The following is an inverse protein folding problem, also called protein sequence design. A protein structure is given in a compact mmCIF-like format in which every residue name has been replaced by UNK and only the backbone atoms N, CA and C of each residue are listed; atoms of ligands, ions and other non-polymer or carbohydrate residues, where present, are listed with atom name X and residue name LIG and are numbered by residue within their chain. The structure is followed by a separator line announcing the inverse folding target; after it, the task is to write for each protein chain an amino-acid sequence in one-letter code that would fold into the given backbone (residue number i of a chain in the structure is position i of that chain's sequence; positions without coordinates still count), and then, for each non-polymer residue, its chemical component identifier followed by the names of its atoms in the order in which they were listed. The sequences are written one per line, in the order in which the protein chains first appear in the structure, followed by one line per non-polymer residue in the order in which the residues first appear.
data_IF_558271044635
#
_entry.id   IF_558271044635
#
_cell.length_a   1.000
_cell.length_b   1.000
_cell.length_c   1.000
_cell.angle_alpha   90.00
_cell.angle_beta   90.00
_cell.angle_gamma   90.00
#
_symmetry.space_group_name_H-M   'P 1'
#
loop_
_entity.id
_entity.type
_entity.pdbx_description
1 polymer ?
#
# COMPACT_ATOMS: atom_id res chain seq x y z
N UNK A 1 18.16 15.08 24.82
CA UNK A 1 17.53 15.60 23.90
C UNK A 1 16.59 14.89 23.03
N UNK A 2 15.46 14.18 23.10
CA UNK A 2 14.76 13.57 22.16
C UNK A 2 13.82 13.79 21.06
N UNK A 3 14.60 14.39 19.76
CA UNK A 3 13.68 14.82 19.27
C UNK A 3 12.30 13.87 18.64
N UNK A 4 11.10 14.10 19.10
CA UNK A 4 10.08 13.35 18.61
C UNK A 4 9.63 14.41 17.54
N UNK A 5 10.16 13.03 16.52
CA UNK A 5 9.17 13.52 15.06
C UNK A 5 7.67 13.36 15.75
N UNK A 6 7.05 14.58 15.61
CA UNK A 6 5.63 14.87 15.35
C UNK A 6 4.90 14.16 14.33
N UNK A 7 4.60 12.92 14.68
CA UNK A 7 3.64 11.96 13.37
C UNK A 7 2.65 12.76 12.95
N UNK A 8 2.74 13.48 11.78
CA UNK A 8 1.88 14.03 11.08
C UNK A 8 0.52 12.89 11.20
N UNK A 9 -0.89 13.58 11.55
CA UNK A 9 -1.66 13.04 11.34
C UNK A 9 -1.94 12.06 9.92
N UNK A 10 -2.88 10.79 9.93
CA UNK A 10 -3.03 10.42 8.50
C UNK A 10 -4.17 11.00 7.71
N UNK A 11 -4.65 11.40 6.44
CA UNK A 11 -5.77 11.67 5.81
C UNK A 11 -6.93 11.45 6.03
N UNK A 12 -7.85 12.67 7.30
CA UNK A 12 -9.18 12.06 6.61
C UNK A 12 -9.48 12.15 6.11
N UNK A 13 -10.39 11.14 5.83
CA UNK A 13 -11.61 11.19 4.32
C UNK A 13 -12.75 11.26 5.41
N UNK A 14 -13.92 11.78 4.80
CA UNK A 14 -15.33 11.58 5.01
C UNK A 14 -15.62 10.96 3.62
N UNK A 15 -16.97 10.38 3.39
CA UNK A 15 -17.59 9.93 2.32
C UNK A 15 -16.82 8.51 1.62
N UNK A 16 -16.64 7.99 2.26
CA UNK A 16 -15.81 6.77 2.46
C UNK A 16 -16.36 5.44 3.40
N UNK A 17 -17.42 4.93 2.63
CA UNK A 17 -17.63 3.82 3.27
C UNK A 17 -17.53 2.51 2.71
N UNK A 18 -17.28 1.50 4.29
CA UNK A 18 -16.87 0.46 4.18
C UNK A 18 -18.04 -0.24 3.46
N UNK A 19 -17.12 -1.10 1.87
CA UNK A 19 -18.17 -2.13 1.34
C UNK A 19 -18.75 -3.58 1.71
N UNK A 20 -18.11 -3.81 2.89
CA UNK A 20 -18.31 -5.45 3.24
C UNK A 20 -17.38 -6.23 2.43
N UNK A 21 -17.19 -7.26 2.44
CA UNK A 21 -16.34 -8.00 1.89
C UNK A 21 -17.12 -8.84 0.37
N UNK A 22 -16.27 -8.61 -0.19
CA UNK A 22 -16.74 -9.73 -1.70
C UNK A 22 -16.34 -10.95 -1.35
N UNK A 23 -17.77 -11.38 -1.76
CA UNK A 23 -17.22 -13.44 -1.87
C UNK A 23 -17.13 -13.71 -3.14
N UNK A 24 -15.70 -13.97 -3.17
CA UNK A 24 -14.66 -14.43 -4.21
C UNK A 24 -14.55 -16.01 -4.21
N UNK A 25 -14.43 -16.92 -4.56
CA UNK A 25 -14.30 -18.08 -4.98
C UNK A 25 -12.97 -18.23 -5.13
N UNK A 26 -12.06 -18.43 -4.62
CA UNK A 26 -10.49 -18.93 -4.96
C UNK A 26 -10.33 -20.48 -4.89
N UNK A 27 -9.15 -20.71 -5.61
CA UNK A 27 -8.63 -22.54 -5.28
C UNK A 27 -7.26 -21.91 -4.77
N UNK A 28 -7.11 -22.48 -3.76
CA UNK A 28 -5.65 -22.04 -2.61
C UNK A 28 -5.29 -22.95 -2.21
N UNK A 29 -3.72 -23.55 -2.57
CA UNK A 29 -3.17 -24.27 -1.99
C UNK A 29 -1.85 -23.74 -0.80
N UNK A 30 -2.27 -23.88 0.44
CA UNK A 30 -1.35 -23.88 1.57
C UNK A 30 -0.35 -24.97 2.08
N UNK A 31 0.54 -24.67 1.75
CA UNK A 31 1.83 -25.60 2.20
C UNK A 31 3.14 -25.35 3.01
N UNK A 32 3.57 -26.13 4.45
CA UNK A 32 4.80 -25.48 5.13
C UNK A 32 5.94 -26.31 4.05
N UNK A 33 6.70 -25.01 4.83
CA UNK A 33 8.16 -25.05 4.14
C UNK A 33 9.16 -25.35 5.65
N UNK A 34 10.15 -25.94 5.80
CA UNK A 34 10.62 -26.06 6.77
C UNK A 34 12.09 -25.25 6.22
N UNK A 35 12.72 -24.06 6.04
CA UNK A 35 13.64 -23.50 5.46
C UNK A 35 15.14 -23.54 6.26
N UNK A 36 16.24 -23.37 6.47
CA UNK A 36 17.05 -23.26 6.77
C UNK A 36 17.50 -21.93 7.24
N UNK A 37 17.98 -21.11 8.29
CA UNK A 37 18.45 -19.66 8.09
C UNK A 37 19.30 -19.41 6.84
N UNK A 38 20.16 -20.35 6.53
CA UNK A 38 20.99 -20.43 5.50
C UNK A 38 20.38 -19.90 4.07
N UNK A 39 19.70 -20.45 4.16
CA UNK A 39 18.71 -21.01 2.46
C UNK A 39 17.81 -19.51 2.81
N UNK A 40 17.26 -19.20 3.92
CA UNK A 40 16.24 -17.91 3.79
C UNK A 40 17.61 -16.66 3.56
N UNK A 41 18.73 -16.81 3.87
CA UNK A 41 20.16 -15.59 3.87
C UNK A 41 20.14 -15.40 1.91
N UNK A 42 20.58 -16.77 1.77
CA UNK A 42 20.45 -17.39 0.39
C UNK A 42 19.35 -16.72 -0.94
N UNK A 43 18.65 -16.99 -0.71
CA UNK A 43 17.22 -16.22 -1.06
C UNK A 43 16.94 -14.91 -1.59
N UNK A 44 17.45 -14.77 -0.03
CA UNK A 44 17.44 -12.84 0.19
C UNK A 44 18.13 -12.62 -0.55
N UNK A 45 19.49 -12.84 -0.82
CA UNK A 45 20.61 -12.08 -1.96
C UNK A 45 20.35 -12.49 -3.13
N UNK A 46 20.10 -13.75 -3.36
CA UNK A 46 19.47 -13.82 -5.02
C UNK A 46 18.29 -12.91 -5.25
N UNK A 47 17.12 -12.75 -4.59
CA UNK A 47 16.23 -11.88 -5.13
C UNK A 47 14.95 -12.80 -4.93
N UNK A 48 14.84 -14.06 -4.24
CA UNK A 48 13.88 -14.71 -4.46
C UNK A 48 13.21 -14.56 -3.40
N UNK A 49 13.26 -13.85 -2.54
CA UNK A 49 12.28 -13.78 -1.46
C UNK A 49 12.42 -11.94 -1.76
N UNK A 50 10.86 -11.75 -2.09
CA UNK A 50 10.17 -10.27 -2.63
C UNK A 50 9.50 -9.30 -1.47
N UNK A 51 10.23 -7.94 -0.85
CA UNK A 51 9.29 -7.26 -0.15
C UNK A 51 8.98 -6.55 -0.06
N UNK A 52 7.65 -6.56 -0.68
CA UNK A 52 6.38 -5.11 -0.93
C UNK A 52 7.18 -3.84 -0.34
N UNK A 53 7.45 -2.73 -1.31
CA UNK A 53 8.04 -1.38 -1.73
C UNK A 53 7.66 -0.41 0.25
N UNK A 54 6.15 -0.91 0.44
CA UNK A 54 5.64 -0.38 1.44
C UNK A 54 5.83 -1.33 2.82
N UNK A 55 6.23 -2.50 2.87
CA UNK A 55 6.91 -2.93 4.04
C UNK A 55 8.44 -2.89 4.25
N UNK A 56 9.11 -2.35 3.33
CA UNK A 56 10.27 -1.77 3.26
C UNK A 56 10.90 -1.50 4.42
N UNK A 57 10.10 -0.90 5.53
CA UNK A 57 10.49 -0.17 6.68
C UNK A 57 11.24 -1.61 7.75
N UNK A 58 11.81 -1.63 8.07
CA UNK A 58 12.65 -2.40 9.05
C UNK A 58 12.09 -1.09 10.49
N UNK A 59 11.20 -1.73 11.51
CA UNK A 59 11.21 -1.16 12.81
C UNK A 59 11.64 -1.50 13.61
N UNK A 60 11.75 -2.86 14.05
CA UNK A 60 12.62 -3.18 14.98
C UNK A 60 13.80 -2.76 15.66
N UNK A 61 14.04 -2.52 16.73
CA UNK A 61 14.92 -2.29 17.06
C UNK A 61 16.02 -2.92 17.40
N UNK A 62 16.89 -2.88 17.39
CA UNK A 62 18.38 -3.79 17.58
C UNK A 62 18.35 -5.37 19.33
N UNK A 63 17.60 -4.82 19.59
CA UNK A 63 17.46 -5.25 20.73
C UNK A 63 15.97 -6.48 20.48
N UNK A 64 15.26 -6.31 20.12
CA UNK A 64 14.27 -7.05 19.47
C UNK A 64 14.71 -8.20 18.49
N UNK A 65 15.49 -7.96 17.70
CA UNK A 65 16.01 -8.28 16.49
C UNK A 65 17.48 -9.01 17.34
N UNK A 66 18.02 -8.45 18.17
CA UNK A 66 18.72 -9.71 19.19
C UNK A 66 18.05 -10.60 20.19
N UNK A 67 17.17 -10.60 20.39
CA UNK A 67 16.30 -11.46 21.53
C UNK A 67 15.75 -12.63 20.27
N UNK A 68 15.14 -12.17 18.91
CA UNK A 68 15.08 -13.24 18.00
C UNK A 68 16.23 -14.36 17.44
N UNK A 69 17.20 -13.82 17.51
CA UNK A 69 18.44 -13.87 17.54
C UNK A 69 19.20 -15.06 18.52
N UNK A 70 18.88 -14.94 19.46
CA UNK A 70 19.08 -15.53 20.66
C UNK A 70 17.94 -16.56 20.73
N UNK A 71 17.06 -16.27 20.33
CA UNK A 71 15.88 -17.92 20.31
C UNK A 71 16.20 -19.12 19.37
N UNK A 72 16.88 -18.29 18.26
CA UNK A 72 17.54 -19.39 17.79
C UNK A 72 18.59 -20.13 17.93
N UNK A 73 19.62 -19.23 18.57
CA UNK A 73 20.64 -19.94 18.92
C UNK A 73 20.52 -20.48 20.25
N UNK A 74 19.28 -20.87 21.18
CA UNK A 74 19.11 -21.18 22.15
C UNK A 74 18.14 -22.65 21.64
N UNK A 75 17.51 -22.48 20.54
CA UNK A 75 16.65 -23.70 20.12
C UNK A 75 14.99 -23.34 20.50
N UNK A 76 14.91 -22.32 20.85
CA UNK A 76 13.29 -22.12 21.44
C UNK A 76 12.19 -21.61 20.17
N UNK A 77 11.38 -22.33 20.16
CA UNK A 77 10.27 -21.80 18.90
C UNK A 77 10.00 -20.44 18.63
N UNK A 78 10.16 -20.18 17.62
CA UNK A 78 10.21 -19.06 16.71
C UNK A 78 8.72 -18.69 15.80
N UNK A 79 8.09 -17.88 15.92
CA UNK A 79 6.88 -18.01 15.02
C UNK A 79 7.23 -18.15 13.47
N UNK A 80 6.12 -18.66 12.86
CA UNK A 80 6.70 -19.09 11.10
C UNK A 80 6.01 -17.68 10.64
N UNK A 81 7.21 -17.65 9.45
CA UNK A 81 6.53 -16.77 8.28
C UNK A 81 5.51 -17.19 7.34
N UNK A 82 5.17 -16.09 6.66
CA UNK A 82 3.93 -16.49 5.89
C UNK A 82 4.41 -15.95 3.80
N UNK A 83 4.32 -16.74 3.35
CA UNK A 83 4.82 -16.23 1.58
C UNK A 83 3.60 -16.24 0.86
N UNK A 84 3.37 -15.54 0.09
CA UNK A 84 2.96 -15.64 -1.38
C UNK A 84 3.73 -16.33 -2.49
N UNK A 85 3.42 -17.31 -3.11
CA UNK A 85 4.24 -17.33 -4.16
C UNK A 85 3.53 -17.47 -5.45
N UNK A 86 4.45 -16.49 -6.45
CA UNK A 86 4.26 -15.70 -7.38
C UNK A 86 4.19 -16.75 -8.92
N UNK A 87 3.90 -16.59 -9.87
CA UNK A 87 3.71 -17.54 -10.61
C UNK A 87 5.57 -17.48 -11.24
N UNK A 88 6.33 -16.50 -10.82
CA UNK A 88 8.27 -17.10 -11.12
C UNK A 88 8.47 -17.50 -10.14
N UNK A 89 7.63 -18.41 -9.64
CA UNK A 89 8.01 -18.92 -8.22
C UNK A 89 8.43 -18.32 -7.75
N UNK A 90 8.91 -16.16 -6.94
CA UNK A 90 9.29 -15.98 -6.07
C UNK A 90 8.22 -16.06 -4.74
N UNK A 91 8.82 -16.08 -3.80
CA UNK A 91 8.46 -15.51 -2.51
C UNK A 91 8.03 -13.74 -1.79
N UNK A 92 7.09 -13.45 -1.70
CA UNK A 92 6.72 -12.04 -1.36
C UNK A 92 6.21 -12.52 -0.07
N UNK A 93 6.89 -11.69 0.45
CA UNK A 93 6.41 -11.47 2.19
C UNK A 93 5.12 -11.40 2.82
N UNK A 94 4.61 -12.01 2.76
CA UNK A 94 3.39 -11.81 3.47
C UNK A 94 3.09 -11.20 4.79
N UNK A 95 3.66 -12.16 5.93
CA UNK A 95 4.24 -11.91 7.36
C UNK A 95 5.26 -12.22 8.01
N UNK A 96 6.33 -11.71 8.49
CA UNK A 96 7.54 -12.53 9.04
C UNK A 96 8.32 -11.03 8.60
N UNK A 97 8.56 -10.43 8.28
CA UNK A 97 9.36 -9.11 7.08
C UNK A 97 10.33 -9.16 8.58
N UNK A 98 9.66 -8.43 9.13
CA UNK A 98 11.28 -8.00 10.87
C UNK A 98 11.96 -9.47 10.85
N UNK A 99 11.15 -10.96 11.14
CA UNK A 99 11.97 -11.85 11.69
C UNK A 99 13.44 -12.24 10.41
N UNK A 100 12.76 -12.23 8.96
CA UNK A 100 13.65 -12.26 7.59
C UNK A 100 14.77 -11.82 8.06
N UNK A 101 14.30 -10.06 8.34
CA UNK A 101 14.98 -9.09 7.90
C UNK A 101 16.12 -8.90 8.92
N UNK A 102 16.21 -8.92 10.45
CA UNK A 102 16.75 -9.36 11.74
C UNK A 102 17.72 -10.65 11.45
N UNK A 103 17.38 -11.63 10.85
CA UNK A 103 17.91 -12.58 9.97
C UNK A 103 19.68 -12.30 9.48
N UNK A 104 18.92 -11.38 8.09
CA UNK A 104 19.69 -11.32 7.01
C UNK A 104 20.74 -10.67 7.81
N UNK A 105 20.37 -9.42 8.10
CA UNK A 105 21.01 -8.56 8.89
C UNK A 105 21.97 -8.90 9.65
N UNK A 106 21.89 -9.83 10.92
CA UNK A 106 22.98 -10.61 11.45
C UNK A 106 23.65 -11.23 10.86
N UNK A 107 23.44 -11.79 10.00
CA UNK A 107 24.32 -12.72 9.12
C UNK A 107 25.56 -11.87 8.00
N UNK A 108 24.69 -10.75 7.69
CA UNK A 108 25.47 -9.85 7.18
C UNK A 108 26.53 -8.48 8.00
N UNK A 109 25.86 -8.83 9.55
CA UNK A 109 27.13 -8.20 10.33
C UNK A 109 26.37 -7.01 10.52
N UNK A 110 25.22 -6.33 9.93
CA UNK A 110 25.32 -5.29 10.16
C UNK A 110 23.59 -4.70 10.41
N UNK A 111 23.50 -4.37 10.99
CA UNK A 111 21.79 -3.65 11.46
C UNK A 111 20.61 -2.74 10.73
N UNK A 112 19.83 -2.81 9.84
CA UNK A 112 19.16 -1.55 9.19
C UNK A 112 19.81 -1.46 7.94
N UNK A 113 19.28 -0.36 6.96
CA UNK A 113 19.94 -0.09 5.99
C UNK A 113 20.87 0.74 6.15
N UNK A 114 21.60 1.06 5.42
CA UNK A 114 23.02 2.51 4.84
C UNK A 114 22.50 3.63 5.21
N UNK A 115 23.16 4.42 6.51
CA UNK A 115 22.90 5.94 6.73
C UNK A 115 22.96 6.60 5.60
N UNK A 116 22.31 7.91 5.41
CA UNK A 116 22.96 9.07 4.41
C UNK A 116 24.60 9.39 4.52
N UNK A 117 24.94 9.11 5.55
CA UNK A 117 26.11 9.14 5.21
C UNK A 117 27.08 8.10 4.89
N UNK A 118 26.22 6.83 4.23
CA UNK A 118 27.16 5.46 4.25
C UNK A 118 27.43 5.30 5.10
N UNK A 119 26.91 5.18 6.57
CA UNK A 119 27.87 4.30 7.54
C UNK A 119 26.97 3.34 7.81
N UNK A 120 27.35 1.34 7.80
CA UNK A 120 26.59 0.92 8.21
C UNK A 120 26.37 0.72 9.76
N UNK A 121 25.67 0.76 10.76
CA UNK A 121 25.72 0.26 12.14
C UNK A 121 25.84 -1.51 12.17
N UNK A 122 27.20 -1.21 13.13
CA UNK A 122 27.39 -3.35 12.98
C UNK A 122 26.44 -3.70 14.02
N UNK A 123 25.96 -5.18 13.47
CA UNK A 123 25.12 -5.56 14.43
C UNK A 123 25.65 -6.56 15.46
N UNK A 124 25.59 -6.07 16.14
CA UNK A 124 25.84 -7.33 17.82
C UNK A 124 24.98 -7.19 19.16
N UNK A 125 24.53 -8.51 19.38
CA UNK A 125 23.52 -8.66 19.75
C UNK A 125 23.58 -7.90 21.52
N UNK A 126 22.34 -7.01 21.36
CA UNK A 126 22.44 -5.76 22.49
C UNK A 126 20.64 -6.77 23.54
N UNK A 127 20.78 -6.08 24.22
CA UNK A 127 19.98 -6.55 25.84
C UNK A 127 19.57 -7.17 25.96
N UNK A 128 20.46 -8.55 25.55
CA UNK A 128 20.64 -9.83 26.12
C UNK A 128 20.55 -10.03 27.58
N UNK A 129 20.15 -10.90 28.41
CA UNK A 129 20.83 -11.07 29.99
C UNK A 129 22.27 -11.16 29.90
N UNK A 130 23.25 -10.62 30.90
CA UNK A 130 24.56 -10.37 30.90
C UNK A 130 25.06 -11.92 30.89
N UNK A 131 24.69 -12.87 31.58
CA UNK A 131 24.73 -14.47 31.55
C UNK A 131 24.76 -15.10 29.99
N UNK A 132 24.53 -14.29 29.11
CA UNK A 132 23.82 -15.16 27.56
C UNK A 132 25.48 -15.35 27.33
N UNK A 133 25.71 -16.42 26.74
CA UNK A 133 26.85 -16.52 26.41
C UNK A 133 27.11 -15.77 24.61
N UNK A 134 26.10 -14.79 24.42
CA UNK A 134 26.12 -14.61 22.98
C UNK A 134 25.97 -12.84 22.93
N UNK A 135 25.94 -12.71 24.62
CA UNK A 135 25.77 -10.93 24.37
C UNK A 135 27.07 -10.36 24.06
N UNK A 136 26.97 -9.31 22.84
CA UNK A 136 27.23 -8.44 22.70
C UNK A 136 28.47 -9.01 21.17
N UNK A 137 28.18 -10.13 20.78
CA UNK A 137 28.73 -10.89 19.92
C UNK A 137 27.96 -10.33 18.77
N UNK A 138 28.58 -9.97 17.85
CA UNK A 138 28.47 -10.04 16.14
C UNK A 138 28.46 -11.67 15.27
N UNK A 139 27.38 -12.07 14.43
CA UNK A 139 27.57 -13.19 13.59
C UNK A 139 29.34 -14.07 13.67
N UNK A 140 30.47 -12.58 12.84
CA UNK A 140 31.34 -13.66 13.40
C UNK A 140 32.15 -14.02 14.81
N UNK A 141 31.75 -13.07 15.29
CA UNK A 141 32.60 -13.24 16.90
C UNK A 141 31.62 -14.41 18.17
N UNK A 142 30.72 -15.04 17.10
CA UNK A 142 30.50 -16.66 17.37
C UNK A 142 31.48 -17.88 17.69
N UNK A 143 31.38 -18.52 18.13
CA UNK A 143 32.03 -19.63 17.86
C UNK A 143 31.58 -20.22 16.62
N UNK A 144 32.70 -21.48 16.41
CA UNK A 144 31.71 -22.25 15.47
C UNK A 144 30.44 -23.11 15.06
N UNK A 145 30.31 -23.92 16.42
CA UNK A 145 29.29 -24.60 16.67
C UNK A 145 28.03 -23.66 16.99
N UNK A 146 28.04 -22.55 17.49
CA UNK A 146 27.00 -21.38 17.60
C UNK A 146 26.12 -21.12 15.88
N UNK A 147 27.53 -20.87 15.08
CA UNK A 147 27.63 -20.46 13.68
C UNK A 147 26.59 -21.23 13.30
N UNK A 148 27.36 -22.61 13.27
CA UNK A 148 26.36 -24.23 12.50
C UNK A 148 25.55 -23.93 13.11
N UNK A 149 25.05 -23.92 14.36
CA UNK A 149 23.59 -23.98 15.20
C UNK A 149 22.70 -22.97 14.27
N UNK A 150 23.24 -21.86 14.26
CA UNK A 150 22.40 -20.45 13.88
C UNK A 150 21.79 -20.98 12.20
N UNK A 151 22.96 -20.98 11.17
CA UNK A 151 23.03 -21.32 10.11
C UNK A 151 21.86 -22.51 9.79
N UNK A 152 21.84 -23.16 10.57
CA UNK A 152 21.03 -24.75 10.30
C UNK A 152 19.55 -24.50 11.15
N UNK A 153 19.11 -23.81 11.83
CA UNK A 153 18.00 -23.16 12.31
C UNK A 153 17.04 -23.29 11.86
N UNK A 154 16.00 -24.14 12.18
CA UNK A 154 14.58 -23.60 10.92
C UNK A 154 14.04 -23.01 11.16
N UNK A 155 13.45 -21.61 10.42
CA UNK A 155 12.10 -21.19 10.10
C UNK A 155 11.19 -21.32 9.28
N UNK A 156 9.89 -21.83 9.74
CA UNK A 156 9.04 -22.24 9.29
C UNK A 156 8.33 -21.30 8.45
N UNK A 157 8.09 -21.52 7.44
CA UNK A 157 7.37 -21.06 6.17
C UNK A 157 6.06 -21.75 5.53
N UNK A 158 4.80 -20.72 5.43
CA UNK A 158 3.86 -21.34 5.09
C UNK A 158 3.83 -20.26 3.73
N UNK A 159 3.77 -21.56 2.60
CA UNK A 159 3.67 -20.88 1.64
C UNK A 159 2.23 -20.88 0.62
N UNK A 160 1.97 -19.93 0.14
CA UNK A 160 0.58 -19.78 -0.17
C UNK A 160 0.71 -19.63 -1.69
N UNK A 161 -0.25 -20.37 -2.37
CA UNK A 161 -0.44 -20.10 -4.24
C UNK A 161 -1.81 -20.34 -4.72
N UNK A 162 -1.96 -19.17 -5.07
CA UNK A 162 -3.59 -19.43 -6.01
C UNK A 162 -3.22 -20.57 -6.92
N UNK A 163 -4.22 -21.30 -7.28
CA UNK A 163 -4.45 -22.54 -8.41
C UNK A 163 -5.49 -21.89 -9.29
N UNK A 164 -6.21 -21.29 -8.93
CA UNK A 164 -7.50 -20.69 -10.02
C UNK A 164 -8.01 -19.86 -9.21
N UNK A 165 -8.83 -18.90 -9.87
CA UNK A 165 -8.41 -18.73 -11.22
C UNK A 165 -7.09 -18.07 -11.76
N UNK A 166 -6.27 -18.46 -12.87
CA UNK A 166 -5.05 -18.37 -13.36
C UNK A 166 -4.96 -16.52 -13.91
N UNK A 167 -3.84 -16.61 -13.90
CA UNK A 167 -3.46 -14.86 -14.10
C UNK A 167 -4.34 -13.46 -13.17
N UNK A 168 -5.19 -14.23 -12.43
CA UNK A 168 -6.18 -13.11 -11.45
C UNK A 168 -5.22 -13.31 -10.03
N UNK A 169 -4.69 -11.83 -9.64
CA UNK A 169 -4.00 -11.92 -8.42
C UNK A 169 -5.04 -11.55 -7.11
N UNK A 170 -6.16 -11.16 -7.00
CA UNK A 170 -6.75 -10.76 -6.11
C UNK A 170 -6.92 -11.39 -5.41
N UNK A 171 -6.81 -13.00 -4.87
CA UNK A 171 -6.66 -13.73 -3.91
C UNK A 171 -5.45 -13.38 -2.90
N UNK A 172 -4.64 -12.78 -3.38
CA UNK A 172 -3.06 -12.37 -2.63
C UNK A 172 -3.92 -11.18 -2.00
N UNK A 173 -4.65 -10.74 -2.74
CA UNK A 173 -5.08 -9.22 -1.64
C UNK A 173 -5.98 -9.42 -0.31
N UNK A 174 -6.83 -10.44 -0.64
CA UNK A 174 -7.39 -11.27 0.40
C UNK A 174 -6.87 -11.79 1.66
N UNK A 175 -6.13 -12.66 0.89
CA UNK A 175 -5.08 -13.54 1.87
C UNK A 175 -4.06 -11.99 2.93
N UNK A 176 -3.67 -11.44 2.08
CA UNK A 176 -2.81 -10.19 2.89
C UNK A 176 -4.26 -9.27 3.94
N UNK A 177 -4.94 -9.60 3.69
CA UNK A 177 -5.70 -8.74 4.20
C UNK A 177 -6.40 -9.29 5.77
N UNK A 178 -6.40 -10.49 5.41
CA UNK A 178 -6.66 -11.43 6.50
C UNK A 178 -5.43 -12.18 7.66
N UNK A 179 -4.21 -12.29 7.00
CA UNK A 179 -3.21 -12.80 7.62
C UNK A 179 -2.70 -11.47 8.38
N UNK A 180 -2.36 -10.17 7.57
CA UNK A 180 -1.43 -8.99 8.32
C UNK A 180 -2.32 -8.77 9.78
N UNK A 181 -2.79 -9.50 10.72
CA UNK A 181 -3.08 -8.91 12.23
C UNK A 181 -2.59 -9.13 13.20
N UNK A 182 -1.06 -9.06 13.04
CA UNK A 182 -0.33 -9.21 13.85
C UNK A 182 0.76 -7.92 14.16
N UNK A 183 0.48 -6.56 14.06
CA UNK A 183 0.63 -5.69 14.06
C UNK A 183 0.00 -4.15 13.47
N UNK A 184 0.05 -3.40 13.43
CA UNK A 184 0.07 -2.35 12.46
C UNK A 184 -0.90 -2.69 11.11
N UNK A 185 -1.79 -2.67 10.99
CA UNK A 185 -2.81 -3.26 9.91
C UNK A 185 -2.49 -2.55 8.63
N UNK A 186 -2.53 -3.43 7.44
CA UNK A 186 -2.08 -2.08 6.68
C UNK A 186 -3.47 -1.86 6.03
N UNK A 187 -3.19 -0.95 4.94
CA UNK A 187 -4.55 -0.32 4.24
C UNK A 187 -4.89 -0.85 3.07
N UNK A 188 -6.21 -0.85 2.54
CA UNK A 188 -6.18 -1.34 1.51
C UNK A 188 -5.61 -0.90 0.33
N UNK A 189 -5.14 0.17 -0.03
CA UNK A 189 -3.76 0.72 -0.82
C UNK A 189 -2.33 0.54 -0.88
N UNK A 190 -2.09 -0.03 0.63
CA UNK A 190 -0.75 -0.49 0.74
C UNK A 190 -0.90 -2.17 0.20
N UNK A 191 -1.54 -2.61 0.76
CA UNK A 191 -1.61 -3.98 0.23
C UNK A 191 -1.67 -4.01 -1.45
N UNK A 192 -2.58 -2.88 -1.76
CA UNK A 192 -2.64 -3.05 -3.69
C UNK A 192 -1.49 -3.08 -4.73
N UNK A 193 -0.86 -1.84 -3.69
CA UNK A 193 0.95 -1.72 -4.20
C UNK A 193 1.83 -3.04 -3.92
N UNK A 194 1.08 -3.42 -3.22
CA UNK A 194 1.87 -4.86 -2.93
C UNK A 194 1.68 -5.55 -4.39
N UNK A 195 0.50 -6.07 -4.10
CA UNK A 195 -0.06 -7.40 -4.91
C UNK A 195 0.62 -6.80 -6.73
N UNK A 196 -0.19 -5.70 -6.83
CA UNK A 196 -0.31 -5.51 -8.32
C UNK A 196 0.69 -4.60 -8.54
N UNK A 197 2.19 -5.00 -8.25
CA UNK A 197 3.47 -4.54 -8.74
C UNK A 197 3.41 -3.84 -10.36
N UNK A 198 3.77 -3.17 -10.65
CA UNK A 198 4.13 -2.56 -12.03
C UNK A 198 4.26 -1.43 -11.72
N UNK A 199 4.71 -0.56 -13.86
CA UNK A 199 4.82 0.98 -13.75
C UNK A 199 3.74 1.60 -13.22
N UNK A 200 2.25 1.88 -13.43
CA UNK A 200 1.37 1.97 -12.85
C UNK A 200 1.80 2.89 -11.43
N UNK A 201 2.04 1.74 -10.24
CA UNK A 201 2.58 2.41 -9.00
C UNK A 201 3.38 3.01 -9.05
N UNK A 202 4.35 3.07 -9.67
CA UNK A 202 5.39 4.06 -9.72
C UNK A 202 4.82 5.12 -10.25
N UNK A 203 4.44 5.42 -11.40
CA UNK A 203 4.14 6.85 -11.91
C UNK A 203 2.30 7.13 -10.93
N UNK A 204 1.80 6.28 -10.21
CA UNK A 204 0.75 7.17 -9.29
C UNK A 204 1.56 7.52 -8.41
N UNK A 205 2.57 7.24 -7.48
CA UNK A 205 3.44 7.61 -6.94
C UNK A 205 4.04 8.90 -7.28
N UNK A 206 4.51 9.20 -8.09
CA UNK A 206 4.85 10.29 -9.04
C UNK A 206 4.21 11.59 -9.16
N UNK A 207 2.50 10.98 -9.72
CA UNK A 207 1.54 11.72 -9.51
C UNK A 207 1.13 12.48 -8.38
N UNK A 208 1.38 11.77 -7.51
CA UNK A 208 0.78 12.20 -5.87
C UNK A 208 1.87 13.32 -5.25
N UNK A 209 3.00 13.70 -6.01
CA UNK A 209 3.84 14.32 -5.39
C UNK A 209 3.46 16.08 -6.33
N UNK A 210 2.36 15.93 -7.12
CA UNK A 210 2.33 17.06 -8.07
C UNK A 210 1.81 18.34 -6.56
N UNK A 211 2.48 19.53 -6.85
CA UNK A 211 1.95 20.89 -5.96
C UNK A 211 0.52 20.76 -5.65
N UNK A 212 -0.03 20.81 -7.13
CA UNK A 212 -1.59 20.95 -7.36
C UNK A 212 -2.48 19.74 -6.60
N UNK A 213 -2.31 18.92 -7.14
CA UNK A 213 -2.87 17.89 -6.11
C UNK A 213 -2.61 18.03 -4.77
N UNK A 214 -1.38 18.09 -4.32
CA UNK A 214 -1.24 18.07 -2.72
C UNK A 214 -1.75 19.43 -2.50
N UNK A 215 -2.37 20.94 -3.33
CA UNK A 215 -2.96 21.79 -2.72
C UNK A 215 -4.44 21.66 -2.75
N UNK A 216 -5.18 20.34 -3.73
CA UNK A 216 -6.81 19.74 -3.56
C UNK A 216 -6.58 18.65 -2.47
N UNK A 217 -5.83 18.17 -1.83
CA UNK A 217 -5.60 17.40 -0.87
C UNK A 217 -5.86 18.11 0.25
N UNK A 218 -5.12 19.67 0.38
CA UNK A 218 -4.87 20.47 1.44
C UNK A 218 -3.80 19.85 2.59
N UNK A 219 -2.94 19.22 1.88
CA UNK A 219 -1.74 18.34 2.94
C UNK A 219 -0.45 17.85 1.61
N UNK A 220 0.59 19.08 2.58
CA UNK A 220 1.83 18.97 1.39
C UNK A 220 2.55 17.52 1.58
N UNK A 221 2.39 17.08 2.58
CA UNK A 221 3.07 15.68 3.07
C UNK A 221 2.07 14.75 2.39
N UNK A 222 3.33 13.21 1.83
CA UNK A 222 2.58 12.52 1.57
C UNK A 222 1.35 11.71 2.78
N UNK A 223 0.82 11.02 2.31
CA UNK A 223 -0.04 10.27 3.38
C UNK A 223 0.45 8.75 4.02
N UNK A 224 0.76 8.77 5.19
CA UNK A 224 1.66 7.62 5.41
C UNK A 224 0.81 6.11 5.33
N UNK A 225 -0.28 6.16 5.13
CA UNK A 225 -1.00 5.33 4.52
C UNK A 225 -1.66 5.25 2.89
N UNK A 226 -1.10 5.70 1.96
CA UNK A 226 -1.53 5.63 0.70
C UNK A 226 -2.88 6.29 0.21
N UNK A 227 -3.66 6.30 1.52
CA UNK A 227 -4.81 7.09 1.33
C UNK A 227 -4.86 7.81 -0.38
N UNK A 228 -3.95 9.17 -0.31
CA UNK A 228 -3.42 10.09 -1.64
C UNK A 228 -3.64 9.37 -3.10
N UNK A 229 -2.64 8.24 -3.04
CA UNK A 229 -2.36 7.62 -3.98
C UNK A 229 -3.65 6.54 -4.46
N UNK A 230 -4.93 6.23 -3.16
CA UNK A 230 -5.91 5.82 -3.49
C UNK A 230 -7.15 6.74 -4.10
N UNK A 231 -6.59 7.62 -3.70
CA UNK A 231 -7.74 8.69 -4.77
C UNK A 231 -7.83 9.20 -6.25
N UNK A 232 -6.20 8.69 -6.06
CA UNK A 232 -5.74 8.82 -8.01
C UNK A 232 -5.70 7.60 -8.48
N UNK A 233 -6.00 6.80 -7.92
CA UNK A 233 -6.61 5.68 -8.92
C UNK A 233 -7.95 5.76 -8.99
N UNK A 234 -9.02 5.72 -7.83
CA UNK A 234 -10.52 6.32 -7.66
C UNK A 234 -10.85 7.16 -8.97
N UNK A 235 -9.99 7.98 -9.08
CA UNK A 235 -10.00 8.92 -10.47
C UNK A 235 -9.81 8.28 -11.96
N UNK A 236 -9.25 7.69 -11.90
CA UNK A 236 -8.57 6.87 -13.12
C UNK A 236 -9.41 5.77 -13.48
N UNK A 237 -9.94 4.55 -12.50
CA UNK A 237 -10.92 3.92 -12.43
C UNK A 237 -12.14 4.11 -12.84
N UNK A 238 -12.78 5.46 -12.26
CA UNK A 238 -13.91 6.14 -12.92
C UNK A 238 -13.92 6.93 -13.77
N UNK A 239 -13.25 7.23 -13.67
CA UNK A 239 -13.18 8.18 -15.39
C UNK A 239 -13.73 7.63 -16.72
N UNK A 240 -12.74 6.15 -16.64
CA UNK A 240 -13.09 5.12 -17.13
C UNK A 240 -14.53 4.36 -17.25
N UNK A 241 -14.76 3.88 -15.87
CA UNK A 241 -15.67 2.95 -16.65
C UNK A 241 -16.40 3.10 -14.93
N UNK A 242 -16.64 4.23 -14.32
CA UNK A 242 -18.21 4.20 -13.85
C UNK A 242 -19.69 3.60 -14.13
N UNK A 243 -19.84 3.64 -15.07
CA UNK A 243 -21.15 3.09 -15.70
C UNK A 243 -21.27 1.75 -15.16
N UNK A 244 -19.91 0.89 -15.19
CA UNK A 244 -19.46 -0.47 -15.23
C UNK A 244 -18.74 -1.00 -13.73
N UNK A 245 -19.31 0.13 -12.79
CA UNK A 245 -19.09 -0.12 -11.22
C UNK A 245 -19.68 -0.80 -11.33
N UNK A 246 -19.36 -2.08 -9.88
CA UNK A 246 -19.90 -2.74 -9.24
C UNK A 246 -19.31 -3.05 -7.97
N UNK A 247 -20.03 -3.15 -7.05
CA UNK A 247 -19.36 -3.34 -5.95
C UNK A 247 -18.75 -4.47 -5.16
N UNK A 248 -18.06 -4.35 -4.18
CA UNK A 248 -17.26 -3.31 -3.39
C UNK A 248 -16.63 -2.50 -3.94
N UNK A 249 -16.19 -1.38 -3.83
CA UNK A 249 -15.39 0.13 -4.19
C UNK A 249 -13.59 -1.05 -4.45
N UNK A 250 -13.47 -1.50 -3.52
CA UNK A 250 -12.05 -2.51 -3.12
C UNK A 250 -11.93 -3.18 -4.14
N UNK A 251 -12.77 -4.04 -4.74
CA UNK A 251 -12.85 -4.79 -5.76
C UNK A 251 -12.44 -4.10 -7.42
N UNK A 252 -13.51 -3.00 -7.75
CA UNK A 252 -13.48 -1.88 -8.51
C UNK A 252 -11.49 -1.65 -8.44
N UNK A 253 -10.96 -1.07 -7.47
CA UNK A 253 -9.73 -0.38 -7.51
C UNK A 253 -8.72 -1.51 -8.07
N UNK A 254 -8.71 -2.67 -7.27
CA UNK A 254 -8.28 -4.24 -7.95
C UNK A 254 -8.26 -4.61 -8.85
N UNK A 255 -9.33 -4.32 -9.72
CA UNK A 255 -9.72 -4.58 -10.88
C UNK A 255 -8.71 -3.40 -11.88
N UNK A 256 -9.14 -2.41 -11.37
CA UNK A 256 -7.83 -1.23 -12.58
C UNK A 256 -6.76 -1.36 -12.06
N UNK A 257 -6.20 -1.72 -10.93
CA UNK A 257 -4.54 -1.83 -11.35
C UNK A 257 -3.89 -3.07 -11.75
N UNK A 258 -5.06 -4.54 -12.02
CA UNK A 258 -4.28 -5.35 -12.77
C UNK A 258 -4.83 -4.84 -13.90
N UNK A 259 -5.77 -4.52 -14.73
CA UNK A 259 -6.00 -3.50 -16.31
C UNK A 259 -4.85 -2.96 -16.68
N UNK A 260 -4.69 -1.84 -15.82
CA UNK A 260 -3.64 -0.57 -16.19
C UNK A 260 -2.11 -1.02 -15.32
N UNK A 261 -1.67 -2.20 -14.95
CA UNK A 261 -0.68 -2.47 -14.22
C UNK A 261 0.30 -1.86 -14.84
N UNK A 262 1.16 -2.59 -16.23
CA UNK A 262 1.98 -1.92 -16.91
C UNK A 262 1.66 -0.54 -17.51
N UNK A 263 1.19 0.46 -17.12
CA UNK A 263 0.50 1.82 -17.58
C UNK A 263 0.98 1.81 -18.81
N UNK A 264 0.71 1.00 -19.75
CA UNK A 264 0.94 1.24 -21.42
C UNK A 264 0.03 1.15 -22.15
N UNK A 265 -1.39 0.62 -21.45
CA UNK A 265 -2.59 0.90 -22.00
C UNK A 265 -2.95 2.76 -22.49
N UNK A 266 -3.66 2.78 -23.26
CA UNK A 266 -4.27 3.75 -23.84
C UNK A 266 -4.31 5.06 -22.64
N UNK A 267 -5.37 4.29 -22.02
CA UNK A 267 -6.34 5.20 -21.01
C UNK A 267 -5.30 5.46 -19.88
N UNK A 268 -4.51 4.47 -19.40
CA UNK A 268 -3.37 4.87 -18.50
C UNK A 268 -2.53 6.31 -19.08
N UNK A 269 -2.01 6.27 -20.16
CA UNK A 269 -1.25 7.27 -20.98
C UNK A 269 -1.78 8.55 -20.89
N UNK A 270 -3.10 8.24 -21.06
CA UNK A 270 -3.66 9.36 -21.33
C UNK A 270 -4.21 10.52 -20.06
N UNK A 271 -4.83 9.22 -18.89
CA UNK A 271 -4.88 9.59 -18.01
C UNK A 271 -3.25 10.31 -16.95
N UNK A 272 -1.89 9.36 -16.99
CA UNK A 272 -0.88 10.03 -16.54
C UNK A 272 -0.87 11.69 -17.26
N UNK A 273 -0.89 11.63 -18.67
CA UNK A 273 -0.20 12.42 -19.39
C UNK A 273 -1.20 13.87 -18.79
N UNK A 274 -2.77 13.63 -18.71
CA UNK A 274 -3.69 14.59 -18.21
C UNK A 274 -3.96 15.27 -16.88
N UNK A 275 -3.79 14.09 -16.14
CA UNK A 275 -3.99 14.37 -14.60
C UNK A 275 -3.33 15.23 -14.37
N UNK A 276 -2.23 15.95 -14.24
CA UNK A 276 -1.78 17.00 -13.37
C UNK A 276 -1.92 18.39 -14.21
N UNK A 277 -2.73 18.11 -15.30
CA UNK A 277 -3.35 19.38 -16.04
C UNK A 277 -4.70 19.43 -15.83
N UNK A 278 -5.46 18.46 -15.32
CA UNK A 278 -6.75 18.46 -14.73
C UNK A 278 -6.47 19.09 -13.19
N UNK A 279 -5.33 18.68 -12.28
CA UNK A 279 -5.08 19.59 -10.98
C UNK A 279 -5.01 20.85 -10.93
N UNK A 280 -4.26 21.24 -12.36
CA UNK A 280 -3.96 22.73 -12.26
C UNK A 280 -5.39 23.08 -12.85
N UNK A 281 -6.30 23.08 -13.39
CA UNK A 281 -7.62 23.18 -13.65
C UNK A 281 -8.41 23.36 -12.57
N UNK A 282 -8.48 22.42 -11.39
CA UNK A 282 -9.27 22.11 -10.38
C UNK A 282 -8.51 23.44 -9.63
N UNK A 283 -7.80 23.69 -9.36
CA UNK A 283 -7.20 24.72 -8.64
C UNK A 283 -7.30 25.89 -8.94
N UNK A 284 -6.93 26.38 -9.77
CA UNK A 284 -7.13 27.60 -11.16
C UNK A 284 -8.44 28.11 -10.79
N UNK A 285 -9.65 26.87 -11.14
CA UNK A 285 -10.83 27.49 -11.24
C UNK A 285 -11.83 27.35 -9.61
N UNK A 286 -11.68 26.01 -9.42
CA UNK A 286 -12.17 25.87 -8.11
C UNK A 286 -11.60 26.25 -6.85
N UNK A 287 -10.24 26.11 -6.84
CA UNK A 287 -9.35 27.16 -5.77
C UNK A 287 -8.65 25.63 -4.95
N UNK A 288 -7.94 25.91 -3.56
CA UNK A 288 -7.29 25.30 -2.67
C UNK A 288 -8.31 24.37 -1.80
N UNK A 289 -8.09 23.01 -1.71
CA UNK A 289 -8.98 22.47 -1.15
C UNK A 289 -10.66 22.17 -1.24
N UNK A 290 -11.28 22.13 -2.90
CA UNK A 290 -12.28 22.09 -3.11
C UNK A 290 -13.03 20.66 -2.84
N UNK A 291 -12.68 20.05 -2.12
CA UNK A 291 -13.49 18.81 -1.99
C UNK A 291 -13.65 18.97 -0.27
N UNK A 292 -13.49 19.95 0.34
CA UNK A 292 -13.46 19.78 1.48
C UNK A 292 -14.58 20.20 2.32
N UNK A 293 -15.68 19.40 2.46
CA UNK A 293 -17.14 19.92 2.13
C UNK A 293 -17.91 20.54 3.67
N UNK A 294 -17.28 19.65 4.48
CA UNK A 294 -17.46 19.65 6.04
C UNK A 294 -16.36 19.64 6.46
N UNK A 295 -14.94 20.46 6.43
CA UNK A 295 -13.80 20.84 7.27
C UNK A 295 -13.08 19.16 6.80
N UNK A 296 -13.14 17.99 6.21
CA UNK A 296 -12.28 17.01 5.87
C UNK A 296 -12.52 17.06 4.45
N UNK A 297 -11.67 16.03 3.92
CA UNK A 297 -11.75 16.05 2.74
C UNK A 297 -12.68 14.97 2.59
N UNK A 298 -13.98 14.88 1.55
CA UNK A 298 -14.51 13.85 1.13
C UNK A 298 -14.35 13.00 -0.04
N UNK A 299 -13.95 11.88 -0.35
CA UNK A 299 -13.65 11.46 -1.17
C UNK A 299 -14.78 10.96 -2.24
N UNK A 300 -16.15 10.87 -2.12
CA UNK A 300 -16.84 10.87 -2.90
C UNK A 300 -17.11 12.16 -3.72
N UNK A 301 -16.96 13.26 -3.52
CA UNK A 301 -17.09 14.29 -4.57
C UNK A 301 -15.89 14.93 -4.65
N UNK A 302 -14.78 14.54 -4.29
CA UNK A 302 -13.31 14.42 -4.94
C UNK A 302 -13.31 13.56 -6.25
N UNK A 303 -13.79 12.18 -6.40
CA UNK A 303 -13.66 10.85 -7.12
C UNK A 303 -14.60 11.68 -8.43
N UNK A 304 -16.16 11.83 -8.20
CA UNK A 304 -17.14 12.21 -8.65
C UNK A 304 -17.23 13.03 -9.77
N UNK A 305 -16.78 14.46 -9.17
CA UNK A 305 -15.92 15.56 -9.76
C UNK A 305 -15.02 15.94 -10.53
N UNK A 306 -14.11 14.97 -10.07
CA UNK A 306 -12.50 14.70 -10.84
C UNK A 306 -12.51 14.14 -12.12
N UNK A 307 -13.19 12.75 -12.04
CA UNK A 307 -13.36 12.16 -13.39
C UNK A 307 -14.64 12.84 -13.81
N UNK A 308 -15.56 13.39 -13.80
CA UNK A 308 -16.57 14.02 -14.98
C UNK A 308 -15.73 15.41 -15.46
N UNK A 309 -14.77 15.79 -14.67
CA UNK A 309 -13.81 17.54 -15.28
C UNK A 309 -12.92 16.57 -16.00
N UNK A 310 -12.05 15.36 -15.56
CA UNK A 310 -11.02 14.72 -16.72
C UNK A 310 -11.69 14.12 -17.81
N UNK A 311 -12.73 13.88 -18.36
CA UNK A 311 -13.35 13.37 -19.52
C UNK A 311 -13.79 14.76 -19.98
N UNK A 312 -14.10 15.61 -19.69
CA UNK A 312 -14.29 16.97 -20.11
C UNK A 312 -13.33 18.19 -20.43
N UNK A 313 -11.75 17.63 -19.94
CA UNK A 313 -10.87 18.49 -19.98
C UNK A 313 -10.63 19.55 -21.55
N UNK A 314 -11.04 19.14 -22.28
CA UNK A 314 -10.71 19.56 -23.35
C UNK A 314 -12.31 21.11 -24.05
N UNK A 315 -13.34 20.61 -22.97
CA UNK A 315 -14.77 21.44 -23.28
C UNK A 315 -15.25 21.80 -21.85
N UNK A 316 -14.17 22.51 -21.55
CA UNK A 316 -14.89 23.08 -19.90
C UNK A 316 -15.94 23.97 -19.59
N UNK A 317 -16.89 24.09 -19.18
CA UNK A 317 -17.73 25.78 -19.18
C UNK A 317 -16.24 26.67 -18.43
N UNK A 318 -16.64 27.99 -19.51
CA UNK A 318 -16.15 29.29 -18.46
C UNK A 318 -16.47 29.51 -17.58
N UNK A 319 -17.50 29.21 -16.81
CA UNK A 319 -18.09 29.64 -15.83
C UNK A 319 -18.65 28.08 -14.57
N UNK A 320 -17.33 27.48 -14.75
CA UNK A 320 -17.12 26.30 -14.10
C UNK A 320 -17.29 26.39 -12.43
N UNK A 321 -16.72 27.14 -12.13
CA UNK A 321 -16.49 28.12 -10.34
C UNK A 321 -17.79 28.47 -10.00
N UNK A 322 -18.48 28.97 -10.74
CA UNK A 322 -20.20 29.24 -10.72
C UNK A 322 -20.60 27.85 -10.27
N UNK A 323 -20.56 26.96 -10.89
CA UNK A 323 -21.87 25.64 -11.63
C UNK A 323 -21.41 25.13 -10.44
N UNK A 324 -20.04 25.02 -10.24
CA UNK A 324 -19.52 24.05 -8.41
C UNK A 324 -19.73 24.80 -7.32
N UNK A 325 -20.18 25.95 -6.85
CA UNK A 325 -20.79 26.77 -6.04
C UNK A 325 -22.29 26.27 -5.64
N UNK A 326 -23.25 25.93 -7.37
CA UNK A 326 -24.71 25.31 -6.86
C UNK A 326 -24.41 24.05 -6.37
N UNK A 327 -23.28 22.85 -7.28
CA UNK A 327 -23.30 21.67 -7.05
C UNK A 327 -23.23 21.59 -5.65
N UNK A 328 -22.16 22.36 -4.38
CA UNK A 328 -22.11 22.12 -3.22
C UNK A 328 -23.65 22.86 -2.54
N UNK A 329 -24.19 23.25 -2.89
CA UNK A 329 -26.06 23.31 -2.52
C UNK A 329 -27.03 22.31 -2.88
N UNK A 330 -26.66 21.40 -4.24
CA UNK A 330 -27.43 20.68 -4.74
C UNK A 330 -27.77 19.10 -3.38
N UNK A 331 -29.15 19.10 -2.96
CA UNK A 331 -29.18 18.45 -2.09
C UNK A 331 -28.56 16.75 -2.35
N UNK A 332 -28.93 16.44 -3.22
CA UNK A 332 -28.64 15.02 -4.41
C UNK A 332 -27.36 15.15 -3.95
N UNK A 333 -27.10 16.02 -4.96
CA UNK A 333 -25.41 15.73 -4.54
C UNK A 333 -25.36 15.26 -3.04
N UNK A 334 -25.15 16.50 -2.16
CA UNK A 334 -24.86 16.41 -1.05
C UNK A 334 -24.84 14.83 -0.31
N UNK A 335 -26.38 14.75 -0.24
CA UNK A 335 -26.74 13.18 0.13
C UNK A 335 -26.06 11.95 -0.75
N UNK A 336 -25.65 12.24 -1.97
CA UNK A 336 -24.81 11.03 -2.28
C UNK A 336 -23.49 11.13 -2.35
N UNK A 337 -22.82 11.99 -1.12
CA UNK A 337 -21.81 11.86 -1.12
C UNK A 337 -21.60 11.97 0.51
N UNK A 338 -22.26 11.44 1.13
CA UNK A 338 -22.16 11.01 2.73
C UNK A 338 -23.20 9.80 2.86
N UNK A 339 -24.00 9.15 1.95
CA UNK A 339 -25.06 8.15 2.44
C UNK A 339 -24.73 6.90 1.28
N UNK A 340 -24.11 5.53 2.04
CA UNK A 340 -23.94 4.64 0.79
C UNK A 340 -23.47 5.09 -0.76
N UNK A 341 -22.26 6.13 -0.31
CA UNK A 341 -21.47 6.12 -0.94
C UNK A 341 -20.52 5.48 -1.88
N UNK A 342 -20.58 4.15 -2.02
CA UNK A 342 -20.31 3.13 -2.66
C UNK A 342 -21.45 2.31 -3.41
N UNK A 343 -22.91 2.87 -3.21
CA UNK A 343 -23.64 2.15 -3.76
C UNK A 343 -23.82 2.37 -5.25
N UNK A 344 -23.94 1.08 -6.04
CA UNK A 344 -23.71 1.46 -7.63
C UNK A 344 -25.26 2.25 -8.09
N UNK A 345 -26.28 2.63 -7.26
CA UNK A 345 -26.93 3.39 -7.80
C UNK A 345 -26.91 4.95 -7.14
N UNK A 346 -26.07 5.27 -6.05
CA UNK A 346 -25.80 6.33 -5.81
C UNK A 346 -24.50 7.13 -6.46
N UNK A 347 -23.60 5.92 -6.99
CA UNK A 347 -22.47 6.46 -7.77
C UNK A 347 -23.31 7.20 -9.18
N UNK A 348 -23.84 6.03 -9.41
CA UNK A 348 -24.45 6.61 -10.94
C UNK A 348 -25.51 7.82 -11.11
N UNK A 349 -25.93 8.26 -9.81
CA UNK A 349 -26.89 9.35 -9.39
C UNK A 349 -26.06 10.59 -9.29
N UNK A 350 -25.04 10.21 -8.25
CA UNK A 350 -24.16 11.35 -8.13
C UNK A 350 -23.27 11.37 -9.33
N UNK A 351 -22.26 10.81 -10.11
CA UNK A 351 -22.15 10.88 -11.49
C UNK A 351 -22.76 11.85 -12.56
N UNK A 352 -24.04 11.48 -12.78
CA UNK A 352 -24.56 12.24 -13.51
C UNK A 352 -25.51 13.50 -13.05
N UNK A 353 -25.26 13.88 -11.78
CA UNK A 353 -25.55 15.24 -10.96
C UNK A 353 -24.63 15.92 -11.31
N UNK A 354 -23.42 15.27 -10.79
CA UNK A 354 -22.08 16.45 -11.14
C UNK A 354 -21.99 16.40 -12.91
N UNK A 355 -22.46 15.72 -14.00
CA UNK A 355 -22.52 15.92 -15.00
C UNK A 355 -23.18 16.87 -15.68
N UNK A 356 -24.85 16.87 -15.00
CA UNK A 356 -25.69 18.42 -15.27
C UNK A 356 -24.92 18.93 -15.03
N UNK A 357 -24.86 19.45 -13.70
CA UNK A 357 -24.20 20.51 -13.17
C UNK A 357 -23.11 21.55 -13.45
N UNK A 358 -21.85 20.81 -13.85
CA UNK A 358 -20.59 20.98 -13.84
C UNK A 358 -20.55 21.21 -15.26
N UNK A 359 -20.86 20.14 -16.21
CA UNK A 359 -21.01 20.21 -17.34
C UNK A 359 -21.65 20.62 -18.88
N UNK A 360 -22.88 19.86 -18.70
CA UNK A 360 -24.15 19.93 -19.49
C UNK A 360 -24.71 21.91 -19.17
#
# INVERSE_FOLDING_TARGET
MTNGKVEEPALQVDGDSDDGEAYVAYDITAYPSDLTLSVIHEMWGAGDIVVPDFQRNFVWTMRQSSLLIESFLMGLPVPQVFFYVDENNRNLVIDGLQRIMSLVYYMDGYFGEESIHGKKQVFRLTGLNDKSPFARKTFEDLDEPAQRKLRGSVLRAINIRQMNPKGERTSVYHIFERLNTGGTPLTPQEIRNCVFRGELVSQLRKLNEDKKWRAILGKTTLDRHQKDIELILRVLGLSNRFEKYEKPMKEFLNQTMIEQQNADSPVARDFLRDFPKLCAIVVDRLGERPFHLRGRLNASALDSVMSVLYNSIGNMPGDLAARYRELKKDKTFSDATYYGTSDVAVIKSRFARVKELLVE
#
